data_IF_068157383827
#
_entry.id   IF_068157383827
#
_cell.length_a   1.000
_cell.length_b   1.000
_cell.length_c   1.000
_cell.angle_alpha   90.00
_cell.angle_beta   90.00
_cell.angle_gamma   90.00
#
_symmetry.space_group_name_H-M   'P 1'
#
loop_
_entity.id
_entity.type
_entity.pdbx_description
1 polymer ?
2 non-polymer ?
3 non-polymer ?
4 water ?
#
# COMPACT_ATOMS: atom_id res chain seq x y z
N UNK A 1 -4.79 9.82 12.49
CA UNK A 1 -4.56 8.35 12.41
C UNK A 1 -5.77 7.75 11.74
N UNK A 2 -5.61 6.53 11.24
CA UNK A 2 -6.75 5.77 10.77
C UNK A 2 -6.72 4.40 11.46
N UNK A 3 -7.87 3.75 11.47
CA UNK A 3 -7.99 2.49 12.15
C UNK A 3 -8.80 1.54 11.31
N UNK A 4 -8.53 0.27 11.54
CA UNK A 4 -9.29 -0.82 10.98
C UNK A 4 -9.34 -2.02 11.91
N UNK A 5 -10.57 -2.52 12.10
CA UNK A 5 -10.85 -3.65 12.95
C UNK A 5 -11.34 -4.84 12.11
N UNK A 6 -10.54 -5.90 12.13
CA UNK A 6 -10.91 -7.18 11.47
C UNK A 6 -12.14 -7.86 12.07
N UNK A 7 -12.35 -7.67 13.37
CA UNK A 7 -13.49 -8.25 14.05
C UNK A 7 -14.75 -7.51 13.61
N UNK A 8 -15.64 -8.22 12.95
CA UNK A 8 -16.83 -7.58 12.44
C UNK A 8 -16.63 -6.98 11.08
N UNK A 9 -15.42 -7.10 10.53
CA UNK A 9 -15.18 -6.48 9.22
C UNK A 9 -16.02 -7.09 8.15
N UNK A 10 -16.47 -6.27 7.23
CA UNK A 10 -17.10 -6.77 6.06
C UNK A 10 -16.62 -5.89 4.91
N UNK A 11 -17.03 -6.21 3.68
CA UNK A 11 -16.57 -5.39 2.55
C UNK A 11 -16.91 -3.92 2.71
N UNK A 12 -18.12 -3.64 3.19
CA UNK A 12 -18.46 -2.30 3.37
C UNK A 12 -17.54 -1.57 4.34
N UNK A 13 -17.20 -2.16 5.48
CA UNK A 13 -16.36 -1.51 6.49
C UNK A 13 -14.88 -1.40 6.04
N UNK A 14 -14.40 -2.42 5.34
CA UNK A 14 -13.06 -2.35 4.73
C UNK A 14 -13.02 -1.20 3.70
N UNK A 15 -14.07 -1.08 2.87
CA UNK A 15 -14.12 -0.04 1.85
C UNK A 15 -14.11 1.31 2.50
N UNK A 16 -14.82 1.42 3.62
CA UNK A 16 -14.82 2.62 4.44
C UNK A 16 -13.41 3.00 4.97
N UNK A 17 -12.68 2.02 5.55
CA UNK A 17 -11.34 2.17 6.01
C UNK A 17 -10.48 2.64 4.87
N UNK A 18 -10.58 2.00 3.71
CA UNK A 18 -9.72 2.42 2.58
C UNK A 18 -10.00 3.82 2.16
N UNK A 19 -11.28 4.19 2.14
CA UNK A 19 -11.58 5.61 1.91
C UNK A 19 -10.96 6.54 2.90
N UNK A 20 -11.01 6.19 4.18
CA UNK A 20 -10.37 6.98 5.25
C UNK A 20 -8.84 7.05 5.17
N UNK A 21 -8.24 5.93 4.82
CA UNK A 21 -6.82 5.91 4.54
C UNK A 21 -6.47 6.91 3.39
N UNK A 22 -7.15 6.82 2.24
CA UNK A 22 -6.93 7.77 1.15
C UNK A 22 -7.12 9.21 1.61
N UNK A 23 -8.17 9.45 2.41
CA UNK A 23 -8.50 10.82 2.86
C UNK A 23 -7.56 11.35 3.91
N UNK A 24 -6.80 10.45 4.55
CA UNK A 24 -5.78 10.88 5.49
C UNK A 24 -4.57 11.41 4.82
N UNK A 25 -4.39 11.18 3.50
CA UNK A 25 -3.16 11.59 2.85
C UNK A 25 -3.39 12.98 2.29
N UNK A 26 -2.48 13.92 2.57
CA UNK A 26 -2.65 15.29 2.08
C UNK A 26 -2.28 15.49 0.63
N UNK A 27 -3.02 16.41 -0.01
CA UNK A 27 -2.70 16.87 -1.33
C UNK A 27 -3.13 18.33 -1.46
N UNK A 28 -2.43 19.07 -2.27
CA UNK A 28 -2.89 20.44 -2.55
C UNK A 28 -3.55 20.49 -3.94
N UNK A 29 -3.19 19.61 -4.87
CA UNK A 29 -3.93 19.58 -6.11
C UNK A 29 -4.40 18.18 -6.58
N UNK A 30 -5.33 18.20 -7.53
CA UNK A 30 -5.75 17.01 -8.21
C UNK A 30 -5.33 17.12 -9.63
N UNK A 31 -5.04 16.01 -10.25
CA UNK A 31 -4.66 15.97 -11.65
C UNK A 31 -5.62 15.00 -12.27
N UNK A 32 -6.41 15.48 -13.23
CA UNK A 32 -7.54 14.72 -13.77
C UNK A 32 -8.36 14.12 -12.67
N UNK A 33 -8.69 14.97 -11.72
CA UNK A 33 -9.50 14.67 -10.64
C UNK A 33 -8.94 13.59 -9.68
N UNK A 34 -7.67 13.25 -9.82
CA UNK A 34 -6.98 12.25 -8.87
C UNK A 34 -6.04 13.04 -7.95
N UNK A 35 -6.17 12.94 -6.59
CA UNK A 35 -5.26 13.60 -5.66
C UNK A 35 -3.82 13.29 -5.95
N UNK A 36 -3.01 14.35 -6.01
CA UNK A 36 -1.59 14.31 -6.28
C UNK A 36 -0.90 14.46 -4.93
N UNK A 37 -0.19 13.39 -4.56
CA UNK A 37 0.51 13.39 -3.27
C UNK A 37 1.63 14.39 -3.32
N UNK A 38 1.90 14.95 -2.14
CA UNK A 38 2.91 16.01 -2.04
C UNK A 38 4.32 15.55 -2.43
N UNK A 39 5.14 16.49 -2.94
CA UNK A 39 6.50 16.19 -3.25
C UNK A 39 7.29 15.86 -1.98
N UNK A 40 6.94 16.51 -0.86
CA UNK A 40 7.73 16.43 0.31
C UNK A 40 6.91 16.89 1.48
N UNK A 41 7.16 16.28 2.64
CA UNK A 41 6.62 16.74 3.95
C UNK A 41 7.67 16.71 5.08
N UNK A 42 7.67 17.80 5.86
CA UNK A 42 8.68 18.12 6.87
C UNK A 42 8.39 17.37 8.14
N UNK A 43 9.36 16.59 8.60
CA UNK A 43 9.35 16.04 9.95
C UNK A 43 8.29 14.99 10.19
N UNK A 44 7.65 15.08 11.36
CA UNK A 44 6.77 14.03 11.89
C UNK A 44 5.49 13.88 11.09
N UNK A 45 5.03 15.00 10.51
CA UNK A 45 3.79 15.07 9.76
C UNK A 45 3.86 14.24 8.49
N UNK A 46 5.04 13.76 8.17
CA UNK A 46 5.26 12.96 6.98
C UNK A 46 4.67 11.54 7.10
N UNK A 47 4.39 11.13 8.32
CA UNK A 47 4.00 9.74 8.64
C UNK A 47 2.58 9.63 9.17
N UNK A 48 1.79 8.78 8.54
CA UNK A 48 0.43 8.48 9.07
C UNK A 48 0.45 7.20 9.84
N UNK A 49 -0.24 7.16 10.98
CA UNK A 49 -0.35 5.95 11.81
C UNK A 49 -1.66 5.23 11.53
N UNK A 50 -1.53 3.96 11.16
CA UNK A 50 -2.67 3.12 10.80
C UNK A 50 -2.71 2.05 11.88
N UNK A 51 -3.74 2.13 12.71
CA UNK A 51 -3.99 1.16 13.76
C UNK A 51 -4.78 0.00 13.21
N UNK A 52 -4.18 -1.20 13.25
CA UNK A 52 -4.88 -2.40 12.75
C UNK A 52 -5.09 -3.37 13.86
N UNK A 53 -6.31 -3.92 13.92
CA UNK A 53 -6.65 -4.91 14.96
C UNK A 53 -7.06 -6.23 14.33
N UNK A 54 -6.49 -7.32 14.82
CA UNK A 54 -6.87 -8.64 14.34
C UNK A 54 -8.21 -9.11 14.89
N UNK A 55 -8.63 -10.31 14.49
CA UNK A 55 -9.99 -10.78 14.86
C UNK A 55 -10.08 -10.81 16.40
N UNK A 56 -9.00 -11.14 17.06
CA UNK A 56 -9.00 -11.22 18.55
C UNK A 56 -8.81 -9.86 19.17
N UNK A 57 -8.67 -8.84 18.36
CA UNK A 57 -8.51 -7.51 18.89
C UNK A 57 -7.11 -7.07 19.38
N UNK A 58 -6.08 -7.86 19.11
CA UNK A 58 -4.70 -7.38 19.32
C UNK A 58 -4.38 -6.42 18.19
N UNK A 59 -3.42 -5.53 18.43
CA UNK A 59 -3.17 -4.47 17.50
C UNK A 59 -1.68 -4.26 17.16
N UNK A 60 -1.44 -3.84 15.93
CA UNK A 60 -0.22 -3.19 15.52
C UNK A 60 -0.51 -1.79 14.98
N UNK A 61 0.43 -0.86 15.14
CA UNK A 61 0.39 0.39 14.48
C UNK A 61 1.42 0.48 13.33
N UNK A 62 0.93 0.79 12.14
CA UNK A 62 1.81 0.83 10.98
C UNK A 62 2.07 2.29 10.59
N UNK A 63 3.32 2.61 10.34
CA UNK A 63 3.69 3.96 9.91
C UNK A 63 3.80 4.02 8.43
N UNK A 64 3.07 4.99 7.84
CA UNK A 64 3.02 5.11 6.43
C UNK A 64 3.46 6.52 6.03
N UNK A 65 4.32 6.60 5.01
CA UNK A 65 4.84 7.88 4.49
C UNK A 65 3.78 8.43 3.57
N UNK A 66 3.28 9.61 3.93
CA UNK A 66 2.08 10.14 3.28
C UNK A 66 2.35 10.66 1.86
N UNK A 67 3.63 10.74 1.50
CA UNK A 67 4.02 11.21 0.18
C UNK A 67 4.06 10.10 -0.82
N UNK A 68 4.12 8.84 -0.37
CA UNK A 68 4.24 7.75 -1.34
C UNK A 68 3.46 6.44 -1.01
N UNK A 69 2.79 6.48 0.14
CA UNK A 69 2.06 5.39 0.76
C UNK A 69 2.98 4.18 1.04
N UNK A 70 4.27 4.43 1.19
CA UNK A 70 5.19 3.33 1.55
C UNK A 70 5.13 3.11 3.05
N UNK A 71 5.12 1.83 3.40
CA UNK A 71 5.16 1.43 4.79
C UNK A 71 6.60 1.49 5.23
N UNK A 72 6.82 2.19 6.35
CA UNK A 72 8.17 2.38 6.87
C UNK A 72 8.51 1.30 7.94
N UNK A 73 7.50 0.98 8.75
CA UNK A 73 7.62 0.07 9.88
C UNK A 73 6.37 0.03 10.67
N UNK A 74 6.43 -0.63 11.85
CA UNK A 74 5.22 -0.84 12.63
C UNK A 74 5.64 -1.09 14.09
N UNK A 75 4.68 -0.87 14.95
CA UNK A 75 4.83 -1.10 16.40
C UNK A 75 3.96 -2.27 16.81
N UNK A 76 4.56 -3.25 17.47
CA UNK A 76 3.84 -4.39 18.09
C UNK A 76 4.16 -4.40 19.58
N UNK A 77 3.18 -4.03 20.37
CA UNK A 77 3.37 -3.87 21.79
C UNK A 77 4.50 -2.88 21.94
N UNK A 78 5.56 -3.27 22.62
CA UNK A 78 6.63 -2.33 23.03
C UNK A 78 7.87 -2.44 22.13
N UNK A 79 7.67 -3.01 20.94
CA UNK A 79 8.78 -3.25 20.06
C UNK A 79 8.42 -2.65 18.69
N UNK A 80 9.31 -1.85 18.14
CA UNK A 80 9.15 -1.25 16.82
C UNK A 80 10.00 -2.02 15.80
N UNK A 81 9.57 -2.02 14.54
CA UNK A 81 10.22 -2.81 13.49
C UNK A 81 10.27 -1.88 12.30
N UNK A 82 11.42 -1.73 11.68
CA UNK A 82 11.53 -0.83 10.53
C UNK A 82 12.26 -1.57 9.46
N UNK A 83 11.95 -1.27 8.22
CA UNK A 83 12.70 -1.84 7.10
C UNK A 83 14.13 -1.36 7.11
N UNK A 84 14.99 -2.15 6.44
CA UNK A 84 16.39 -1.83 6.35
C UNK A 84 16.64 -1.00 5.11
N UNK A 85 16.32 0.27 5.25
CA UNK A 85 16.41 1.27 4.16
C UNK A 85 16.43 2.70 4.78
N UNK A 86 17.13 3.66 4.14
CA UNK A 86 17.31 5.02 4.66
C UNK A 86 16.01 5.74 5.02
N UNK A 87 14.99 5.58 4.20
CA UNK A 87 13.74 6.23 4.49
C UNK A 87 13.13 5.77 5.82
N UNK A 88 13.20 4.47 6.10
CA UNK A 88 12.58 3.97 7.32
C UNK A 88 13.43 4.34 8.54
N UNK A 89 14.75 4.34 8.36
CA UNK A 89 15.68 4.84 9.39
C UNK A 89 15.22 6.22 9.83
N UNK A 90 14.97 7.10 8.86
CA UNK A 90 14.50 8.45 9.15
C UNK A 90 13.22 8.49 9.86
N UNK A 91 12.30 7.63 9.42
CA UNK A 91 11.01 7.58 10.01
C UNK A 91 11.17 7.27 11.46
N UNK A 92 12.14 6.42 11.76
CA UNK A 92 12.35 5.94 13.16
C UNK A 92 12.78 7.02 14.14
N UNK A 93 13.30 8.11 13.59
CA UNK A 93 13.49 9.37 14.37
C UNK A 93 12.24 10.05 14.85
N UNK A 94 11.13 9.79 14.16
CA UNK A 94 9.89 10.46 14.45
C UNK A 94 8.82 9.57 15.02
N UNK A 95 8.71 8.32 14.60
CA UNK A 95 7.59 7.54 15.11
C UNK A 95 8.00 6.39 16.04
N UNK A 96 7.10 6.10 16.98
CA UNK A 96 7.20 5.02 17.96
C UNK A 96 8.42 5.24 18.88
N UNK A 97 8.73 6.44 19.18
CA UNK A 97 9.92 6.75 19.94
C UNK A 97 9.87 6.08 21.29
N UNK A 98 8.69 5.91 21.97
CA UNK A 98 8.68 5.21 23.28
C UNK A 98 8.60 3.68 23.22
N UNK A 99 8.83 3.08 22.06
CA UNK A 99 9.04 1.63 22.04
C UNK A 99 10.27 1.31 22.89
N UNK A 100 10.21 0.21 23.62
CA UNK A 100 11.38 -0.24 24.44
C UNK A 100 12.56 -0.69 23.61
N UNK A 101 12.34 -1.21 22.40
CA UNK A 101 13.43 -1.45 21.49
C UNK A 101 13.00 -1.38 20.06
N UNK A 102 13.98 -1.23 19.18
CA UNK A 102 13.73 -1.06 17.81
C UNK A 102 14.42 -2.16 17.12
N UNK A 103 13.69 -2.94 16.30
CA UNK A 103 14.32 -3.91 15.46
C UNK A 103 14.36 -3.47 14.02
N UNK A 104 15.53 -3.52 13.38
CA UNK A 104 15.61 -3.38 11.90
C UNK A 104 15.50 -4.73 11.22
N UNK A 105 14.43 -4.88 10.48
CA UNK A 105 14.15 -6.07 9.75
C UNK A 105 15.32 -6.33 8.81
N UNK A 106 15.62 -7.60 8.56
CA UNK A 106 16.76 -7.87 7.68
C UNK A 106 16.54 -7.83 6.20
N UNK A 107 15.74 -6.85 5.77
CA UNK A 107 15.43 -6.61 4.39
C UNK A 107 14.80 -5.20 4.26
N UNK A 108 14.93 -4.66 3.07
CA UNK A 108 14.27 -3.39 2.72
C UNK A 108 12.82 -3.74 2.41
N UNK A 109 12.03 -2.69 2.19
CA UNK A 109 10.66 -2.88 1.85
C UNK A 109 10.27 -3.12 0.40
N UNK A 110 11.21 -3.27 -0.51
CA UNK A 110 10.76 -3.45 -1.85
C UNK A 110 10.28 -4.85 -2.07
N UNK A 111 9.30 -4.94 -2.93
CA UNK A 111 8.72 -6.20 -3.26
C UNK A 111 9.78 -7.30 -3.55
N UNK A 112 10.80 -6.99 -4.32
CA UNK A 112 11.68 -8.08 -4.75
C UNK A 112 12.42 -8.64 -3.50
N UNK A 113 12.79 -7.77 -2.58
CA UNK A 113 13.53 -8.24 -1.38
C UNK A 113 12.63 -8.99 -0.42
N UNK A 114 11.39 -8.50 -0.23
CA UNK A 114 10.41 -9.22 0.55
C UNK A 114 10.12 -10.59 0.02
N UNK A 115 9.97 -10.70 -1.31
CA UNK A 115 9.68 -11.99 -1.92
C UNK A 115 10.80 -13.00 -1.66
N UNK A 116 12.00 -12.56 -1.90
CA UNK A 116 13.20 -13.43 -1.60
C UNK A 116 13.19 -13.93 -0.14
N UNK A 117 13.03 -13.02 0.78
CA UNK A 117 12.90 -13.37 2.20
C UNK A 117 11.77 -14.29 2.55
N UNK A 118 10.58 -14.02 1.98
CA UNK A 118 9.43 -14.83 2.21
C UNK A 118 9.58 -16.19 1.57
N UNK A 119 10.43 -16.26 0.55
CA UNK A 119 10.70 -17.55 -0.16
C UNK A 119 9.73 -17.84 -1.30
N UNK A 120 8.93 -16.84 -1.68
CA UNK A 120 7.93 -17.01 -2.75
C UNK A 120 7.50 -15.66 -3.35
N UNK A 121 7.15 -15.65 -4.63
CA UNK A 121 6.69 -14.41 -5.25
C UNK A 121 5.24 -14.13 -4.83
N UNK A 122 4.81 -12.90 -4.93
CA UNK A 122 3.53 -12.65 -4.33
C UNK A 122 2.38 -13.14 -5.16
N UNK A 123 2.68 -13.56 -6.39
CA UNK A 123 1.74 -14.36 -7.16
C UNK A 123 1.20 -15.59 -6.49
N UNK A 124 1.95 -16.13 -5.54
CA UNK A 124 1.62 -17.38 -4.90
C UNK A 124 1.19 -17.18 -3.50
N UNK A 125 1.09 -15.93 -3.02
CA UNK A 125 0.72 -15.70 -1.65
C UNK A 125 -0.71 -15.19 -1.66
N UNK A 126 -1.64 -15.95 -1.09
CA UNK A 126 -3.04 -15.50 -0.99
C UNK A 126 -3.16 -14.22 -0.19
N UNK A 127 -4.09 -13.38 -0.64
CA UNK A 127 -4.40 -12.16 0.08
C UNK A 127 -5.89 -12.10 0.30
N UNK A 128 -6.28 -11.26 1.26
CA UNK A 128 -7.65 -11.09 1.60
C UNK A 128 -7.70 -10.62 3.02
N UNK A 129 -8.91 -10.46 3.54
CA UNK A 129 -9.02 -9.97 4.92
C UNK A 129 -8.60 -11.02 5.91
N UNK A 130 -8.89 -12.33 5.62
CA UNK A 130 -8.35 -13.31 6.58
C UNK A 130 -6.81 -13.34 6.55
N UNK A 131 -6.21 -13.15 5.39
CA UNK A 131 -4.75 -13.07 5.26
C UNK A 131 -4.24 -11.89 6.02
N UNK A 132 -5.00 -10.81 6.04
CA UNK A 132 -4.60 -9.62 6.82
C UNK A 132 -4.67 -9.91 8.37
N UNK A 133 -5.75 -10.50 8.82
CA UNK A 133 -5.79 -11.06 10.20
C UNK A 133 -4.52 -11.87 10.55
N UNK A 134 -4.16 -12.85 9.70
CA UNK A 134 -2.95 -13.68 9.88
C UNK A 134 -1.72 -12.81 9.90
N UNK A 135 -1.64 -11.81 9.01
CA UNK A 135 -0.44 -10.97 8.91
C UNK A 135 -0.23 -10.19 10.22
N UNK A 136 -1.29 -9.60 10.70
CA UNK A 136 -1.22 -8.80 11.97
C UNK A 136 -0.75 -9.74 13.08
N UNK A 137 -1.37 -10.92 13.13
CA UNK A 137 -1.00 -11.89 14.13
C UNK A 137 0.50 -12.26 14.04
N UNK A 138 1.02 -12.46 12.84
CA UNK A 138 2.42 -12.76 12.62
C UNK A 138 3.30 -11.64 13.15
N UNK A 139 2.93 -10.43 12.83
CA UNK A 139 3.80 -9.31 13.08
C UNK A 139 3.83 -9.03 14.55
N UNK A 140 2.87 -9.57 15.31
CA UNK A 140 2.83 -9.28 16.75
C UNK A 140 4.04 -9.82 17.48
N UNK A 141 4.58 -10.91 16.95
CA UNK A 141 5.81 -11.46 17.52
C UNK A 141 6.81 -11.80 16.45
N UNK A 142 7.99 -11.25 16.66
CA UNK A 142 9.01 -11.21 15.65
C UNK A 142 9.35 -12.60 15.09
N UNK A 143 9.30 -12.71 13.78
CA UNK A 143 9.83 -13.83 13.06
C UNK A 143 10.12 -13.30 11.65
N UNK A 144 11.38 -13.06 11.27
CA UNK A 144 11.64 -12.33 10.04
C UNK A 144 11.17 -12.98 8.74
N UNK A 145 11.34 -14.28 8.61
CA UNK A 145 10.79 -14.99 7.44
C UNK A 145 9.32 -14.90 7.34
N UNK A 146 8.59 -15.14 8.42
CA UNK A 146 7.17 -15.07 8.41
C UNK A 146 6.74 -13.63 8.18
N UNK A 147 7.39 -12.68 8.82
CA UNK A 147 7.03 -11.29 8.66
C UNK A 147 7.13 -10.82 7.20
N UNK A 148 8.10 -11.31 6.42
CA UNK A 148 8.20 -10.90 5.01
C UNK A 148 6.92 -11.20 4.30
N UNK A 149 6.37 -12.41 4.53
CA UNK A 149 5.11 -12.78 3.90
C UNK A 149 3.96 -11.94 4.45
N UNK A 150 3.95 -11.76 5.77
CA UNK A 150 2.87 -10.99 6.38
C UNK A 150 2.91 -9.54 5.80
N UNK A 151 4.11 -8.99 5.64
CA UNK A 151 4.28 -7.68 5.06
C UNK A 151 3.83 -7.54 3.64
N UNK A 152 4.10 -8.52 2.80
CA UNK A 152 3.50 -8.54 1.49
C UNK A 152 1.97 -8.48 1.48
N UNK A 153 1.32 -9.15 2.42
CA UNK A 153 -0.10 -9.16 2.52
C UNK A 153 -0.54 -7.77 2.99
N UNK A 154 0.18 -7.27 4.00
CA UNK A 154 -0.15 -6.00 4.62
C UNK A 154 -0.09 -4.80 3.63
N UNK A 155 0.96 -4.80 2.83
CA UNK A 155 1.16 -3.79 1.83
C UNK A 155 0.05 -3.79 0.79
N UNK A 156 -0.32 -4.96 0.31
CA UNK A 156 -1.24 -5.06 -0.77
C UNK A 156 -2.66 -4.79 -0.24
N UNK A 157 -2.97 -5.18 0.97
CA UNK A 157 -4.33 -4.93 1.50
C UNK A 157 -4.61 -3.53 2.02
N UNK A 158 -3.60 -2.74 2.21
CA UNK A 158 -3.75 -1.45 2.75
C UNK A 158 -3.31 -0.44 1.66
N UNK A 159 -2.02 -0.18 1.52
CA UNK A 159 -1.46 0.81 0.55
C UNK A 159 -1.88 0.54 -0.90
N UNK A 160 -1.76 -0.68 -1.40
CA UNK A 160 -2.12 -0.93 -2.80
C UNK A 160 -3.67 -0.72 -3.08
N UNK A 161 -4.49 -1.06 -2.09
CA UNK A 161 -5.96 -0.88 -2.18
C UNK A 161 -6.27 0.61 -2.14
N UNK A 162 -5.54 1.37 -1.31
CA UNK A 162 -5.73 2.81 -1.28
C UNK A 162 -5.39 3.41 -2.65
N UNK A 163 -4.36 2.85 -3.31
CA UNK A 163 -3.95 3.38 -4.64
C UNK A 163 -4.88 3.09 -5.77
N UNK A 164 -5.46 1.89 -5.76
CA UNK A 164 -6.29 1.40 -6.84
C UNK A 164 -7.62 0.86 -6.39
N UNK A 165 -8.72 1.46 -6.85
CA UNK A 165 -10.05 0.94 -6.55
C UNK A 165 -10.22 -0.52 -6.97
N UNK A 166 -9.55 -0.98 -8.04
CA UNK A 166 -9.67 -2.30 -8.46
C UNK A 166 -9.09 -3.27 -7.38
N UNK A 167 -7.99 -2.88 -6.74
CA UNK A 167 -7.38 -3.71 -5.74
C UNK A 167 -8.24 -3.70 -4.51
N UNK A 168 -8.75 -2.52 -4.14
CA UNK A 168 -9.75 -2.45 -3.06
C UNK A 168 -10.87 -3.46 -3.26
N UNK A 169 -11.43 -3.51 -4.48
CA UNK A 169 -12.47 -4.40 -4.83
C UNK A 169 -12.02 -5.85 -4.77
N UNK A 170 -10.78 -6.14 -5.21
CA UNK A 170 -10.25 -7.50 -5.10
C UNK A 170 -10.25 -7.96 -3.64
N UNK A 171 -9.83 -7.10 -2.75
CA UNK A 171 -9.74 -7.48 -1.38
C UNK A 171 -11.16 -7.70 -0.84
N UNK A 172 -12.08 -6.86 -1.26
CA UNK A 172 -13.52 -6.99 -0.86
C UNK A 172 -14.13 -8.31 -1.21
N UNK A 173 -13.74 -8.81 -2.39
CA UNK A 173 -14.12 -10.13 -2.84
C UNK A 173 -13.47 -11.24 -2.00
N UNK A 174 -12.36 -10.91 -1.32
CA UNK A 174 -11.61 -11.82 -0.50
C UNK A 174 -11.87 -11.51 1.00
N UNK A 175 -13.04 -10.99 1.32
CA UNK A 175 -13.32 -10.63 2.65
C UNK A 175 -13.32 -11.81 3.63
N UNK A 176 -13.78 -12.98 3.16
CA UNK A 176 -13.93 -14.23 3.94
C UNK A 176 -13.27 -15.45 3.29
N UNK A 177 -12.48 -15.22 2.26
CA UNK A 177 -11.70 -16.27 1.60
C UNK A 177 -10.54 -15.62 0.86
N UNK A 178 -9.31 -15.97 1.22
CA UNK A 178 -8.09 -15.46 0.63
C UNK A 178 -7.96 -16.12 -0.73
N UNK A 179 -7.39 -15.38 -1.65
CA UNK A 179 -7.00 -15.92 -2.98
C UNK A 179 -5.79 -15.17 -3.47
N UNK A 180 -4.92 -15.84 -4.23
CA UNK A 180 -3.76 -15.12 -4.74
C UNK A 180 -4.27 -13.96 -5.57
N UNK A 181 -3.47 -12.90 -5.70
CA UNK A 181 -3.89 -11.75 -6.43
C UNK A 181 -3.98 -12.05 -7.90
N UNK A 182 -4.85 -11.34 -8.61
CA UNK A 182 -5.02 -11.57 -10.08
C UNK A 182 -3.81 -10.97 -10.79
N UNK A 183 -3.52 -11.37 -12.02
CA UNK A 183 -2.42 -10.68 -12.68
C UNK A 183 -2.60 -9.18 -12.77
N UNK A 184 -3.85 -8.73 -12.86
CA UNK A 184 -4.14 -7.36 -13.04
C UNK A 184 -3.69 -6.61 -11.82
N UNK A 185 -3.89 -7.23 -10.66
CA UNK A 185 -3.48 -6.63 -9.41
C UNK A 185 -1.95 -6.40 -9.40
N UNK A 186 -1.22 -7.44 -9.73
CA UNK A 186 0.23 -7.40 -9.77
C UNK A 186 0.68 -6.28 -10.71
N UNK A 187 0.06 -6.25 -11.88
CA UNK A 187 0.36 -5.29 -12.92
C UNK A 187 0.19 -3.82 -12.46
N UNK A 188 -0.91 -3.55 -11.75
CA UNK A 188 -1.16 -2.23 -11.24
C UNK A 188 -0.15 -1.85 -10.20
N UNK A 189 0.12 -2.79 -9.31
CA UNK A 189 1.13 -2.59 -8.27
C UNK A 189 2.44 -2.20 -8.90
N UNK A 190 2.83 -2.99 -9.91
CA UNK A 190 4.09 -2.74 -10.56
C UNK A 190 4.06 -1.45 -11.36
N UNK A 191 2.89 -1.02 -11.82
CA UNK A 191 2.83 0.18 -12.66
C UNK A 191 2.47 1.51 -12.01
N UNK A 192 2.28 1.55 -10.70
CA UNK A 192 1.79 2.75 -10.08
C UNK A 192 2.67 3.94 -10.33
N UNK A 193 3.97 3.74 -10.22
CA UNK A 193 4.86 4.86 -10.43
C UNK A 193 4.78 5.43 -11.88
N UNK A 194 4.86 4.51 -12.82
CA UNK A 194 4.76 4.78 -14.27
C UNK A 194 3.41 5.38 -14.65
N UNK A 195 2.34 4.72 -14.26
CA UNK A 195 1.05 5.41 -14.36
C UNK A 195 1.00 6.79 -13.80
N UNK A 196 1.44 6.99 -12.57
CA UNK A 196 1.44 8.30 -11.94
C UNK A 196 2.19 9.39 -12.75
N UNK A 197 3.36 9.00 -13.25
CA UNK A 197 4.20 9.89 -14.07
C UNK A 197 3.45 10.23 -15.37
N UNK A 198 2.95 9.23 -16.10
CA UNK A 198 2.28 9.52 -17.41
C UNK A 198 1.00 10.41 -17.28
N UNK A 199 0.25 10.16 -16.23
CA UNK A 199 -0.90 10.98 -15.90
C UNK A 199 -0.50 12.41 -15.64
N UNK A 200 0.63 12.60 -14.95
CA UNK A 200 1.13 13.96 -14.72
C UNK A 200 1.69 14.61 -16.00
N UNK A 201 2.38 13.83 -16.82
CA UNK A 201 2.91 14.31 -18.09
C UNK A 201 1.81 14.56 -19.10
N UNK A 202 0.68 13.86 -18.93
CA UNK A 202 -0.45 14.03 -19.90
C UNK A 202 -1.03 15.45 -19.84
N UNK A 203 -0.92 16.07 -18.68
CA UNK A 203 -1.34 17.43 -18.43
C UNK A 203 -0.29 18.36 -19.09
N UNK A 204 -0.60 18.86 -20.29
CA UNK A 204 0.41 19.44 -21.20
C UNK A 204 0.54 18.61 -22.48
N UNK A 205 -0.18 17.50 -22.54
CA UNK A 205 -0.21 16.71 -23.73
C UNK A 205 -1.68 16.34 -24.01
N UNK A 206 -2.64 17.18 -23.54
CA UNK A 206 -4.09 17.02 -23.82
C UNK A 206 -4.64 15.68 -23.34
N UNK A 207 -4.09 15.21 -22.20
CA UNK A 207 -4.49 13.97 -21.55
C UNK A 207 -3.91 12.75 -22.21
N UNK A 208 -2.96 12.95 -23.12
CA UNK A 208 -2.38 11.86 -23.84
C UNK A 208 -1.01 11.49 -23.17
N UNK A 209 -0.74 10.19 -22.96
CA UNK A 209 0.49 9.73 -22.29
C UNK A 209 1.70 9.89 -23.21
N UNK A 210 2.78 10.46 -22.71
CA UNK A 210 4.02 10.52 -23.56
C UNK A 210 4.47 9.13 -23.96
N UNK A 211 4.44 8.21 -22.98
CA UNK A 211 4.79 6.81 -23.19
C UNK A 211 3.61 5.97 -22.66
N UNK A 212 3.12 5.04 -23.49
CA UNK A 212 1.96 4.28 -23.04
C UNK A 212 2.40 3.28 -21.99
N UNK A 213 1.48 2.88 -21.14
CA UNK A 213 1.73 1.99 -19.99
C UNK A 213 1.00 0.70 -20.30
N UNK A 214 1.70 -0.44 -20.26
CA UNK A 214 1.12 -1.73 -20.58
C UNK A 214 0.74 -2.36 -19.26
N UNK A 215 -0.51 -2.85 -19.20
CA UNK A 215 -1.10 -3.48 -18.02
C UNK A 215 -1.74 -4.81 -18.36
N UNK A 216 -2.20 -5.48 -17.31
CA UNK A 216 -3.04 -6.65 -17.47
C UNK A 216 -4.40 -6.23 -17.00
N UNK A 217 -5.44 -6.50 -17.79
CA UNK A 217 -6.82 -6.13 -17.38
C UNK A 217 -7.50 -7.20 -16.54
N UNK A 218 -8.73 -6.88 -16.09
CA UNK A 218 -9.55 -7.79 -15.27
C UNK A 218 -9.74 -9.16 -15.89
N UNK A 219 -9.69 -9.23 -17.23
CA UNK A 219 -9.86 -10.50 -17.96
C UNK A 219 -8.57 -11.31 -18.12
N UNK A 220 -7.44 -10.72 -17.77
CA UNK A 220 -6.17 -11.46 -17.85
C UNK A 220 -5.49 -11.18 -19.18
N UNK A 221 -6.02 -10.22 -19.91
CA UNK A 221 -5.44 -9.74 -21.17
C UNK A 221 -4.54 -8.50 -21.04
N UNK A 222 -3.50 -8.44 -21.85
CA UNK A 222 -2.63 -7.26 -21.93
C UNK A 222 -3.37 -6.15 -22.61
N UNK A 223 -3.25 -4.96 -22.04
CA UNK A 223 -3.89 -3.78 -22.57
C UNK A 223 -2.84 -2.73 -22.52
N UNK A 224 -2.91 -1.81 -23.45
CA UNK A 224 -1.99 -0.70 -23.57
C UNK A 224 -2.78 0.57 -23.21
N UNK A 225 -2.33 1.30 -22.20
CA UNK A 225 -2.97 2.53 -21.72
C UNK A 225 -2.30 3.79 -22.36
N UNK A 226 -3.05 4.50 -23.20
CA UNK A 226 -2.50 5.68 -23.93
C UNK A 226 -2.90 7.05 -23.50
N UNK A 227 -3.99 7.16 -22.74
CA UNK A 227 -4.52 8.48 -22.38
C UNK A 227 -5.45 8.44 -21.19
N UNK A 228 -5.82 9.60 -20.69
CA UNK A 228 -6.61 9.75 -19.47
C UNK A 228 -8.12 9.37 -19.57
N UNK A 229 -8.61 9.02 -20.76
CA UNK A 229 -9.98 8.46 -20.96
C UNK A 229 -10.06 7.00 -20.61
N UNK A 230 -8.93 6.33 -20.40
CA UNK A 230 -8.98 4.96 -20.01
C UNK A 230 -9.62 4.85 -18.59
N UNK A 231 -10.33 3.76 -18.38
CA UNK A 231 -10.96 3.45 -17.09
C UNK A 231 -9.91 3.35 -15.99
N UNK A 232 -8.71 2.96 -16.37
CA UNK A 232 -7.63 3.00 -15.35
C UNK A 232 -7.50 4.33 -14.68
N UNK A 233 -7.63 5.42 -15.46
CA UNK A 233 -7.48 6.76 -14.99
C UNK A 233 -8.79 7.38 -14.46
N UNK A 234 -9.90 7.10 -15.13
CA UNK A 234 -11.19 7.76 -14.74
C UNK A 234 -11.83 7.09 -13.53
N UNK A 235 -11.50 5.83 -13.30
CA UNK A 235 -12.23 5.03 -12.27
C UNK A 235 -11.28 4.31 -11.28
N UNK A 236 -10.18 3.80 -11.75
CA UNK A 236 -9.35 2.89 -10.92
C UNK A 236 -8.35 3.61 -10.01
N UNK A 237 -7.33 4.25 -10.58
CA UNK A 237 -6.30 4.91 -9.75
C UNK A 237 -6.84 6.03 -8.87
N UNK A 238 -6.41 6.11 -7.63
CA UNK A 238 -6.95 7.05 -6.63
C UNK A 238 -5.97 8.01 -6.03
N UNK A 239 -4.67 7.83 -6.32
CA UNK A 239 -3.61 8.59 -5.73
C UNK A 239 -2.47 8.52 -6.71
N UNK A 240 -1.80 9.66 -6.89
CA UNK A 240 -0.68 9.81 -7.80
C UNK A 240 0.59 10.14 -6.99
N UNK A 241 1.63 9.38 -7.30
CA UNK A 241 2.95 9.64 -6.81
C UNK A 241 3.49 10.85 -7.56
N UNK A 242 3.88 11.86 -6.79
CA UNK A 242 4.44 13.06 -7.39
C UNK A 242 5.63 12.76 -8.30
N UNK A 243 5.66 13.34 -9.50
CA UNK A 243 6.87 13.12 -10.32
C UNK A 243 8.14 13.61 -9.61
N UNK A 244 8.05 14.49 -8.62
CA UNK A 244 9.26 14.88 -7.85
C UNK A 244 9.92 13.62 -7.26
N UNK A 245 9.11 12.60 -7.01
CA UNK A 245 9.54 11.42 -6.27
C UNK A 245 9.70 10.20 -7.17
N UNK A 246 9.89 10.49 -8.46
CA UNK A 246 10.12 9.50 -9.49
C UNK A 246 11.37 9.99 -10.24
#
# INVERSE_FOLDING_TARGET
DVSFRLSGADPSSYGMFIKDLRNALPHTEKVYNIPLLLPSVSGAGRYLLMHLFNYDGNTITVAVDVTNVYIMGYLALTTSYFFNEPAADLASQYVFRSARRKITLPYSGNYERLQIAAGKPREKIPIGLPALDTAISTLLHYDSTAAAGALLVLIQTTAEAARFKYIEQQIQERAYRDEVPSSATISLENSWSGLSKQIQLAQGNNGVFRTPTVLVDSKGNRVQITNVTSNVVTSNIQLLLNTKNI
#
